data_IF_764700923082
#
_entry.id   IF_764700923082
#
_cell.length_a   1.000
_cell.length_b   1.000
_cell.length_c   1.000
_cell.angle_alpha   90.00
_cell.angle_beta   90.00
_cell.angle_gamma   90.00
#
_symmetry.space_group_name_H-M   'P 1'
#
loop_
_entity.id
_entity.type
_entity.pdbx_description
1 polymer ?
#
# COMPACT_ATOMS: atom_id res chain seq x y z
N UNK A 1 25.97 44.69 54.17
CA UNK A 1 25.53 45.35 52.61
C UNK A 1 25.19 44.47 52.02
N UNK A 2 24.02 44.22 51.68
CA UNK A 2 23.14 42.94 50.33
C UNK A 2 23.05 43.99 49.58
N UNK A 3 23.09 43.46 47.59
CA UNK A 3 22.82 44.37 46.99
C UNK A 3 21.49 42.91 46.46
N UNK A 4 20.39 43.75 45.67
CA UNK A 4 19.00 43.49 45.40
C UNK A 4 19.15 42.41 44.56
N UNK A 5 18.06 41.09 44.20
CA UNK A 5 17.61 40.67 43.13
C UNK A 5 17.57 41.33 42.09
N UNK A 6 18.11 40.41 40.71
CA UNK A 6 17.52 40.58 39.36
C UNK A 6 17.10 39.34 38.61
N UNK A 7 15.71 39.68 38.57
CA UNK A 7 14.79 38.55 38.10
C UNK A 7 15.39 38.28 36.61
N UNK A 8 15.70 37.73 36.22
CA UNK A 8 16.17 37.33 34.75
C UNK A 8 15.52 35.97 34.36
N UNK A 9 13.97 36.66 33.62
CA UNK A 9 13.07 35.46 33.09
C UNK A 9 13.77 35.06 31.82
N UNK A 10 13.85 33.66 31.54
CA UNK A 10 14.10 32.99 30.68
C UNK A 10 13.48 32.83 29.09
N UNK A 11 14.04 33.37 28.46
CA UNK A 11 13.30 33.41 27.15
C UNK A 11 13.65 32.17 26.30
N UNK A 12 12.62 31.05 26.06
CA UNK A 12 13.16 29.97 25.78
C UNK A 12 12.26 29.30 24.47
N UNK A 13 12.23 30.26 23.46
CA UNK A 13 11.56 30.01 22.32
C UNK A 13 12.34 28.52 21.49
N UNK A 14 12.50 27.44 22.15
CA UNK A 14 13.08 26.64 21.93
C UNK A 14 12.26 26.04 20.40
N UNK A 15 11.84 26.99 19.31
CA UNK A 15 11.36 25.66 17.68
C UNK A 15 12.28 24.72 18.02
N UNK A 16 11.52 23.19 18.57
CA UNK A 16 11.82 21.64 18.30
C UNK A 16 11.20 21.63 17.27
N UNK A 17 12.47 21.46 16.08
CA UNK A 17 12.09 21.25 14.95
C UNK A 17 12.26 19.92 14.82
N UNK A 18 11.13 18.69 14.78
CA UNK A 18 11.11 17.91 14.79
C UNK A 18 11.41 17.24 13.71
N UNK A 19 13.11 16.78 13.81
CA UNK A 19 13.45 16.24 12.81
C UNK A 19 12.55 15.23 11.91
N UNK A 20 11.86 14.87 11.23
CA UNK A 20 11.19 13.78 10.64
C UNK A 20 12.28 12.48 10.52
N UNK A 21 12.65 11.13 11.38
CA UNK A 21 13.08 10.54 11.57
C UNK A 21 13.28 9.70 10.41
N UNK A 22 14.44 9.55 9.77
CA UNK A 22 14.51 8.83 8.51
C UNK A 22 14.05 7.55 8.66
N UNK A 23 12.90 6.97 7.83
CA UNK A 23 12.41 5.26 8.07
C UNK A 23 13.84 4.58 6.78
N UNK A 24 14.61 4.15 7.23
CA UNK A 24 15.60 3.78 6.37
C UNK A 24 14.96 2.52 5.09
N UNK A 25 14.01 2.22 4.64
CA UNK A 25 13.56 1.11 4.66
C UNK A 25 13.64 0.56 2.82
N UNK A 26 14.11 1.71 2.44
CA UNK A 26 14.37 0.94 0.64
C UNK A 26 15.54 1.64 0.38
N UNK A 27 16.53 0.62 0.31
CA UNK A 27 18.20 1.16 -0.24
C UNK A 27 17.66 1.66 -1.77
N UNK A 28 17.84 2.77 -2.14
CA UNK A 28 18.46 3.19 -3.11
C UNK A 28 19.73 2.14 -4.01
N UNK A 29 18.43 1.44 -5.26
CA UNK A 29 19.47 0.21 -5.96
C UNK A 29 18.95 0.72 -7.37
N UNK A 30 18.68 1.45 -7.94
CA UNK A 30 19.22 1.51 -9.38
C UNK A 30 19.05 3.26 -9.41
N UNK A 31 19.96 3.80 -10.46
CA UNK A 31 20.68 5.13 -10.76
C UNK A 31 18.86 6.11 -11.02
N UNK A 32 19.39 7.71 -11.25
CA UNK A 32 18.45 8.31 -11.17
C UNK A 32 18.02 8.23 -12.35
N UNK A 33 17.33 7.81 -12.97
CA UNK A 33 16.28 8.13 -14.10
C UNK A 33 15.06 9.41 -13.22
N UNK A 34 14.78 10.46 -13.90
CA UNK A 34 13.45 11.32 -13.44
C UNK A 34 12.68 10.35 -14.48
N UNK A 35 11.20 10.04 -14.09
CA UNK A 35 10.25 9.49 -14.40
C UNK A 35 10.08 10.50 -15.73
N UNK A 36 10.38 10.05 -17.05
CA UNK A 36 10.44 10.58 -18.13
C UNK A 36 8.95 11.07 -18.54
N UNK A 37 7.90 11.80 -18.48
CA UNK A 37 7.01 12.16 -18.82
C UNK A 37 7.19 11.37 -20.81
N UNK A 38 6.17 10.65 -20.68
CA UNK A 38 5.85 10.15 -21.74
C UNK A 38 6.00 8.94 -21.90
N UNK A 39 4.29 8.51 -22.79
CA UNK A 39 3.90 7.15 -22.54
C UNK A 39 3.11 6.37 -22.17
N UNK A 40 2.00 6.83 -21.13
CA UNK A 40 0.86 5.96 -21.14
C UNK A 40 0.14 5.62 -22.17
N UNK A 41 0.38 4.61 -22.67
CA UNK A 41 -0.23 3.87 -23.91
C UNK A 41 -1.59 3.74 -23.64
N UNK A 42 -2.67 4.80 -23.97
CA UNK A 42 -4.00 4.43 -24.41
C UNK A 42 -4.30 3.06 -24.57
N UNK A 43 -4.62 2.53 -23.72
CA UNK A 43 -5.58 1.36 -24.01
C UNK A 43 -6.84 1.54 -23.89
N UNK A 44 -7.18 2.27 -25.45
CA UNK A 44 -8.79 1.98 -25.32
C UNK A 44 -9.95 0.62 -24.34
N UNK A 45 -11.01 1.71 -24.04
CA UNK A 45 -12.00 0.88 -23.77
C UNK A 45 -12.98 -0.03 -24.72
N UNK A 46 -13.30 -0.76 -24.33
CA UNK A 46 -14.62 -1.98 -24.41
C UNK A 46 -14.88 -2.01 -23.12
N UNK A 47 -15.87 -1.48 -22.52
CA UNK A 47 -17.06 -2.09 -21.76
C UNK A 47 -17.96 -1.32 -21.86
N UNK A 48 -18.84 -1.31 -22.46
CA UNK A 48 -20.04 -0.98 -22.43
C UNK A 48 -21.32 -1.77 -21.24
N UNK A 49 -21.77 -0.47 -20.53
CA UNK A 49 -22.56 -1.11 -20.01
C UNK A 49 -24.05 -0.38 -20.06
N UNK A 50 -24.96 -1.35 -20.40
CA UNK A 50 -26.53 -1.26 -20.94
C UNK A 50 -27.52 -1.41 -19.87
N UNK A 51 -27.74 -0.56 -19.31
CA UNK A 51 -28.97 -0.89 -18.59
C UNK A 51 -30.20 -0.63 -19.06
N UNK A 52 -30.37 -1.66 -17.92
CA UNK A 52 -31.86 -2.40 -18.51
C UNK A 52 -32.57 -2.89 -17.13
N UNK A 53 -33.96 -1.93 -17.34
CA UNK A 53 -35.02 -1.91 -16.03
C UNK A 53 -35.81 -3.05 -15.66
N UNK A 54 -36.07 -2.76 -14.39
CA UNK A 54 -36.88 -4.09 -13.13
C UNK A 54 -37.87 -4.11 -13.36
N UNK A 55 -38.33 -5.42 -14.28
CA UNK A 55 -39.56 -6.01 -13.99
C UNK A 55 -39.07 -6.86 -12.53
N UNK A 56 -40.93 -7.22 -12.06
CA UNK A 56 -41.14 -7.85 -11.07
C UNK A 56 -41.46 -9.14 -11.50
N UNK A 57 -41.59 -10.30 -11.48
CA UNK A 57 -41.81 -11.63 -11.75
C UNK A 57 -41.01 -12.76 -10.79
N UNK A 58 -42.37 -13.12 -10.20
CA UNK A 58 -42.48 -14.94 -9.37
C UNK A 58 -40.91 -15.30 -9.67
N UNK A 59 -41.08 -16.58 -8.07
CA UNK A 59 -39.48 -17.26 -7.90
C UNK A 59 -39.54 -18.14 -8.94
N UNK A 60 -38.78 -18.17 -9.47
CA UNK A 60 -38.75 -19.60 -10.31
C UNK A 60 -37.17 -20.31 -10.18
N UNK A 61 -36.69 -20.79 -9.42
CA UNK A 61 -35.24 -21.53 -9.52
C UNK A 61 -34.55 -20.90 -9.65
N UNK A 62 -33.82 -20.50 -8.05
CA UNK A 62 -32.39 -20.13 -8.85
C UNK A 62 -31.52 -20.98 -9.55
N UNK A 63 -31.08 -20.71 -10.90
CA UNK A 63 -30.00 -20.84 -11.27
C UNK A 63 -28.74 -20.65 -10.31
N UNK A 64 -28.31 -21.66 -9.80
CA UNK A 64 -26.61 -21.04 -10.06
C UNK A 64 -26.10 -20.40 -11.06
N UNK A 65 -25.91 -19.16 -11.07
CA UNK A 65 -24.91 -18.25 -12.13
C UNK A 65 -24.04 -18.68 -11.17
N UNK A 66 -22.55 -19.06 -12.19
CA UNK A 66 -21.75 -19.89 -12.04
C UNK A 66 -20.97 -18.30 -11.88
N UNK A 67 -20.30 -18.07 -9.94
CA UNK A 67 -19.55 -17.06 -9.61
C UNK A 67 -18.61 -16.46 -10.61
N UNK A 68 -18.49 -15.46 -10.60
CA UNK A 68 -17.60 -14.31 -11.78
C UNK A 68 -16.28 -14.72 -11.58
N UNK A 69 -15.72 -15.59 -11.97
CA UNK A 69 -14.77 -15.77 -12.13
C UNK A 69 -13.57 -14.41 -12.39
N UNK A 70 -13.28 -13.97 -11.63
CA UNK A 70 -12.28 -12.85 -11.76
C UNK A 70 -11.07 -13.27 -11.71
N UNK A 71 -11.60 -12.37 -13.01
CA UNK A 71 -9.87 -12.68 -14.13
C UNK A 71 -9.20 -11.39 -13.74
N UNK A 72 -7.67 -12.04 -13.31
CA UNK A 72 -7.17 -10.68 -13.01
C UNK A 72 -5.97 -10.09 -13.79
N UNK A 73 -6.42 -8.90 -14.22
CA UNK A 73 -5.35 -8.00 -14.99
C UNK A 73 -4.39 -8.28 -15.67
N UNK A 74 -3.73 -9.03 -16.83
CA UNK A 74 -2.92 -8.99 -17.72
C UNK A 74 -2.30 -7.97 -18.54
N UNK A 75 -1.26 -7.13 -17.73
CA UNK A 75 -0.77 -5.91 -18.45
C UNK A 75 0.42 -5.95 -18.68
N UNK A 76 1.57 -5.92 -19.93
CA UNK A 76 2.74 -6.28 -19.90
C UNK A 76 3.24 -4.93 -19.36
N UNK A 77 4.37 -4.45 -18.25
CA UNK A 77 4.53 -3.35 -18.24
C UNK A 77 4.01 -2.23 -17.05
N UNK A 78 2.88 -2.82 -17.16
CA UNK A 78 1.68 -2.22 -16.35
C UNK A 78 2.04 -1.49 -14.84
N UNK A 79 1.10 -0.40 -14.50
CA UNK A 79 1.44 0.55 -13.64
C UNK A 79 -0.20 -0.98 -12.57
N UNK A 80 0.22 -1.28 -11.23
CA UNK A 80 -0.98 -1.80 -10.06
C UNK A 80 -0.92 -0.83 -8.90
N UNK A 81 -1.86 -0.72 -8.38
CA UNK A 81 -2.51 -0.46 -7.01
C UNK A 81 -2.77 -1.85 -6.59
N UNK A 82 -2.49 -2.02 -5.09
CA UNK A 82 -2.44 -3.32 -4.40
C UNK A 82 -3.53 -2.68 -3.14
N UNK A 83 -4.01 -3.56 -2.38
CA UNK A 83 -4.04 -3.90 -1.13
C UNK A 83 -4.26 -5.36 -0.98
N UNK A 84 -3.56 -5.24 -0.02
CA UNK A 84 -3.10 -6.65 0.62
C UNK A 84 -2.73 -6.66 2.09
N UNK A 85 -4.14 -7.68 2.72
CA UNK A 85 -4.33 -8.17 3.98
C UNK A 85 -3.80 -9.18 5.17
N UNK A 86 -3.71 -9.10 5.95
CA UNK A 86 -4.07 -10.28 6.95
C UNK A 86 -5.35 -10.71 7.30
N UNK A 87 -5.28 -12.08 7.77
CA UNK A 87 -6.27 -12.94 7.28
C UNK A 87 -7.32 -12.21 8.81
N UNK A 88 -6.02 -12.08 9.98
CA UNK A 88 -6.73 -11.71 11.30
C UNK A 88 -6.98 -10.31 11.67
N UNK A 89 -7.45 -9.28 10.97
CA UNK A 89 -7.25 -7.91 11.10
C UNK A 89 -6.97 -7.27 12.24
N UNK A 90 -7.34 -8.10 13.73
CA UNK A 90 -6.72 -7.13 14.74
C UNK A 90 -5.55 -7.58 14.98
N UNK A 91 -4.85 -8.53 14.52
CA UNK A 91 -3.14 -8.30 14.81
C UNK A 91 -2.47 -7.21 14.19
N UNK A 92 -1.66 -7.50 14.78
CA UNK A 92 -0.61 -5.91 13.92
C UNK A 92 0.81 -6.81 12.92
N UNK A 93 0.42 -8.01 13.06
CA UNK A 93 1.91 -8.73 12.54
C UNK A 93 2.57 -8.00 11.17
N UNK A 94 2.12 -7.04 10.64
CA UNK A 94 2.92 -6.45 9.50
C UNK A 94 3.85 -5.30 10.27
N UNK A 95 3.57 -4.75 11.28
CA UNK A 95 4.12 -3.61 12.04
C UNK A 95 5.34 -4.49 12.86
N UNK A 96 4.74 -5.29 13.66
CA UNK A 96 5.74 -5.81 14.66
C UNK A 96 6.73 -6.61 13.91
N UNK A 97 6.80 -7.00 13.00
CA UNK A 97 7.28 -8.02 11.84
C UNK A 97 8.18 -7.49 10.65
N UNK A 98 7.76 -6.26 11.00
CA UNK A 98 8.48 -5.18 9.84
C UNK A 98 9.68 -5.36 8.53
N UNK A 99 10.78 -5.71 9.84
CA UNK A 99 11.98 -6.02 9.16
C UNK A 99 11.94 -7.53 8.49
N UNK A 100 11.38 -8.26 8.75
CA UNK A 100 10.84 -9.69 8.36
C UNK A 100 10.48 -9.25 6.89
N UNK A 101 9.39 -7.96 6.82
CA UNK A 101 8.58 -7.93 5.16
C UNK A 101 9.19 -7.10 4.72
N UNK A 102 9.97 -5.96 4.85
CA UNK A 102 10.91 -5.20 4.23
C UNK A 102 12.26 -6.55 3.25
N UNK A 103 12.45 -7.32 4.17
CA UNK A 103 13.27 -8.52 3.58
C UNK A 103 12.92 -9.40 2.42
N UNK A 104 11.43 -10.13 2.68
CA UNK A 104 10.54 -10.56 1.90
C UNK A 104 10.89 -9.75 0.63
N UNK A 105 10.16 -8.21 0.30
CA UNK A 105 10.08 -7.47 -0.30
C UNK A 105 11.52 -7.20 -1.32
N UNK A 106 12.34 -6.83 -0.34
CA UNK A 106 14.20 -7.18 -1.13
C UNK A 106 14.45 -8.00 -1.89
N UNK A 107 14.47 -9.34 -1.45
CA UNK A 107 14.47 -10.38 -1.75
C UNK A 107 13.54 -10.94 -2.77
N UNK A 108 12.45 -10.54 -3.37
CA UNK A 108 11.85 -10.68 -4.22
C UNK A 108 12.29 -9.87 -5.22
N UNK A 109 12.16 -8.73 -5.09
CA UNK A 109 12.28 -7.43 -5.88
C UNK A 109 13.80 -7.97 -6.90
N UNK A 110 14.80 -8.27 -5.82
CA UNK A 110 16.03 -9.12 -6.42
C UNK A 110 16.15 -10.10 -7.43
N UNK A 111 15.04 -10.96 -7.48
CA UNK A 111 14.87 -12.18 -8.18
C UNK A 111 14.10 -11.91 -9.28
N UNK A 112 12.86 -10.99 -8.79
CA UNK A 112 11.92 -10.93 -9.74
C UNK A 112 11.65 -9.13 -9.65
N UNK A 113 12.52 -7.79 -11.25
CA UNK A 113 12.64 -7.13 -10.70
C UNK A 113 11.27 -6.34 -11.08
N UNK A 114 10.76 -5.18 -9.91
CA UNK A 114 9.71 -4.34 -10.30
C UNK A 114 10.15 -3.20 -9.70
N UNK A 115 9.38 -1.69 -9.70
CA UNK A 115 9.70 -0.87 -9.11
C UNK A 115 8.21 -0.45 -8.32
N UNK A 116 8.46 0.00 -6.90
CA UNK A 116 7.71 0.34 -5.90
C UNK A 116 7.80 2.46 -5.67
N UNK A 117 6.80 2.14 -6.18
CA UNK A 117 6.26 3.90 -6.69
C UNK A 117 6.00 4.51 -5.73
N UNK A 118 4.51 3.57 -5.08
CA UNK A 118 4.21 3.80 -3.44
C UNK A 118 3.92 2.86 -2.48
N UNK A 119 4.21 3.02 -1.43
CA UNK A 119 3.68 1.88 -0.57
C UNK A 119 3.55 2.94 0.94
N UNK A 120 2.59 2.62 1.83
CA UNK A 120 2.02 2.42 3.15
C UNK A 120 1.94 1.07 3.78
N UNK A 121 2.62 1.00 5.08
CA UNK A 121 2.58 -0.73 5.66
C UNK A 121 1.21 -0.26 7.52
N UNK A 122 0.72 -0.89 7.48
CA UNK A 122 -0.38 -0.87 8.66
C UNK A 122 -0.12 -1.81 9.16
N UNK A 123 -0.72 -1.66 10.27
CA UNK A 123 -0.83 -3.50 11.10
C UNK A 123 -1.16 -4.41 10.95
N UNK A 124 -2.27 -4.34 9.98
CA UNK A 124 -2.76 -5.39 9.31
C UNK A 124 -3.30 -5.62 8.06
N UNK A 125 -2.88 -5.00 7.35
CA UNK A 125 -2.89 -4.72 5.61
C UNK A 125 -1.85 -3.41 5.40
N UNK A 126 -1.57 -3.72 4.23
CA UNK A 126 -0.80 -2.82 3.41
C UNK A 126 -1.31 -2.20 2.18
N UNK A 127 -0.99 -1.35 1.76
CA UNK A 127 -1.71 -0.31 0.04
C UNK A 127 0.06 -0.17 -0.65
N UNK A 128 0.08 -0.47 -1.57
CA UNK A 128 1.23 -0.46 -2.73
C UNK A 128 1.04 0.09 -4.22
N UNK A 129 1.46 0.96 -5.05
CA UNK A 129 1.41 0.80 -6.42
C UNK A 129 2.83 0.49 -6.93
N UNK A 130 3.12 -0.84 -7.71
CA UNK A 130 3.95 -1.07 -8.33
C UNK A 130 4.16 -0.99 -9.97
N UNK A 131 5.25 -0.55 -10.85
CA UNK A 131 5.59 -0.45 -11.96
C UNK A 131 5.77 -1.92 -12.46
N UNK A 132 5.46 -2.56 -12.93
CA UNK A 132 6.51 -4.04 -13.94
C UNK A 132 7.34 -3.87 -14.99
N UNK A 133 8.45 -4.61 -15.23
CA UNK A 133 9.63 -4.40 -16.72
C UNK A 133 8.36 -4.32 -17.57
N UNK A 134 8.84 -4.01 -18.73
CA UNK A 134 8.31 -4.28 -19.85
C UNK A 134 8.34 -5.64 -20.54
N UNK A 135 7.31 -6.20 -20.98
CA UNK A 135 6.62 -7.30 -21.15
C UNK A 135 6.42 -8.30 -20.00
N UNK A 136 6.69 -7.63 -18.45
CA UNK A 136 5.99 -8.91 -17.72
C UNK A 136 4.61 -8.45 -17.22
N UNK A 137 4.02 -9.27 -16.94
CA UNK A 137 2.60 -9.04 -16.03
C UNK A 137 2.01 -9.84 -15.22
N UNK A 138 3.19 -10.22 -14.31
CA UNK A 138 3.32 -11.44 -13.53
C UNK A 138 3.71 -11.26 -12.03
N UNK A 139 2.87 -9.73 -11.48
CA UNK A 139 2.13 -9.06 -9.99
C UNK A 139 2.12 -10.30 -9.32
N UNK A 140 1.19 -11.74 -9.70
CA UNK A 140 1.04 -12.46 -9.14
C UNK A 140 1.77 -13.48 -7.99
N UNK A 141 3.03 -14.33 -9.09
CA UNK A 141 4.02 -14.86 -8.26
C UNK A 141 4.97 -13.76 -7.50
N UNK A 142 5.05 -12.89 -7.98
CA UNK A 142 5.58 -11.54 -6.75
C UNK A 142 4.97 -11.45 -5.20
N UNK A 143 3.64 -11.33 -5.59
CA UNK A 143 2.66 -11.43 -4.24
C UNK A 143 2.99 -12.61 -3.60
N UNK A 144 2.55 -14.24 -4.37
CA UNK A 144 2.98 -15.30 -3.55
C UNK A 144 4.41 -15.36 -3.47
N UNK A 145 5.06 -14.78 -3.42
CA UNK A 145 6.81 -14.94 -3.65
C UNK A 145 6.83 -14.27 -1.66
N UNK A 146 6.32 -13.16 -1.94
CA UNK A 146 6.30 -12.23 -0.44
C UNK A 146 5.72 -12.51 0.50
N UNK A 147 4.34 -13.37 0.17
CA UNK A 147 3.63 -13.61 0.97
C UNK A 147 4.25 -15.03 1.91
N UNK A 148 5.01 -15.73 0.91
CA UNK A 148 5.28 -17.08 1.38
C UNK A 148 6.70 -16.53 2.18
N UNK A 149 7.66 -15.82 1.61
CA UNK A 149 8.53 -15.71 2.49
C UNK A 149 8.19 -15.04 3.67
N UNK A 150 7.42 -13.85 3.79
CA UNK A 150 7.01 -13.24 5.33
C UNK A 150 6.60 -14.30 6.22
N UNK A 151 5.68 -15.38 5.78
CA UNK A 151 4.91 -15.82 6.19
C UNK A 151 5.99 -17.10 7.02
N UNK A 152 7.09 -18.02 6.13
CA UNK A 152 8.16 -18.45 7.26
C UNK A 152 8.62 -18.13 7.49
N UNK A 153 9.46 -16.32 7.47
CA UNK A 153 10.13 -15.84 8.79
C UNK A 153 9.68 -15.89 9.81
N UNK A 154 7.77 -16.11 9.79
CA UNK A 154 7.77 -15.81 11.50
C UNK A 154 7.22 -17.14 12.51
N UNK A 155 7.48 -17.02 13.70
CA UNK A 155 6.84 -18.25 14.51
C UNK A 155 5.65 -18.54 14.27
N UNK A 156 5.74 -20.46 13.88
CA UNK A 156 4.57 -21.28 14.21
C UNK A 156 3.84 -21.16 15.41
N UNK A 157 2.63 -20.52 15.12
CA UNK A 157 1.81 -20.04 16.61
C UNK A 157 -0.28 -20.00 16.15
N UNK A 158 -0.27 -20.55 14.98
CA UNK A 158 -1.26 -20.12 14.37
C UNK A 158 -2.66 -21.36 14.31
N UNK A 159 -3.29 -21.23 14.89
CA UNK A 159 -4.03 -22.24 14.85
C UNK A 159 -5.15 -22.55 13.82
N UNK A 160 -4.84 -23.91 12.80
CA UNK A 160 -4.53 -23.96 11.11
C UNK A 160 -6.09 -25.02 11.59
N UNK A 161 -7.48 -24.83 10.55
CA UNK A 161 -8.31 -25.24 10.16
C UNK A 161 -7.26 -26.52 9.21
N UNK A 162 -8.17 -27.76 9.74
CA UNK A 162 -7.46 -28.95 8.73
C UNK A 162 -7.89 -29.03 7.29
N UNK A 163 -8.50 -27.73 6.57
CA UNK A 163 -8.42 -27.66 5.44
C UNK A 163 -7.30 -26.64 4.91
N UNK A 164 -6.30 -25.48 5.92
CA UNK A 164 -5.19 -24.95 5.84
C UNK A 164 -4.12 -25.99 5.44
N UNK A 165 -3.78 -26.55 6.81
CA UNK A 165 -3.12 -27.74 7.38
C UNK A 165 -3.17 -28.54 5.86
N UNK A 166 -3.85 -29.25 5.15
CA UNK A 166 -3.75 -30.07 4.26
C UNK A 166 -3.43 -29.31 2.66
N UNK A 167 -3.41 -27.62 2.55
CA UNK A 167 -3.02 -26.98 1.49
C UNK A 167 -1.46 -26.26 1.86
N UNK A 168 -0.71 -26.48 3.21
CA UNK A 168 0.16 -26.01 3.50
C UNK A 168 0.23 -24.46 3.85
N UNK A 169 -1.24 -23.95 4.26
CA UNK A 169 -1.20 -22.84 4.66
C UNK A 169 -1.62 -22.51 5.48
N UNK A 170 -0.14 -21.23 6.26
CA UNK A 170 0.07 -20.56 7.65
C UNK A 170 -1.22 -20.31 8.23
N UNK A 171 -2.11 -19.30 7.62
CA UNK A 171 -3.61 -19.09 7.30
C UNK A 171 -3.02 -17.52 7.93
N UNK A 172 -1.41 -16.85 7.52
CA UNK A 172 -0.99 -15.25 8.12
C UNK A 172 -2.22 -14.03 6.85
N UNK A 173 -1.78 -14.58 5.53
CA UNK A 173 -2.69 -13.63 4.81
C UNK A 173 -3.93 -14.03 4.55
N UNK A 174 -4.79 -13.20 3.96
CA UNK A 174 -5.85 -13.37 3.24
C UNK A 174 -5.72 -13.77 1.79
N UNK A 175 -6.53 -15.01 1.50
CA UNK A 175 -5.74 -15.63 0.14
C UNK A 175 -6.02 -14.93 -0.84
N UNK A 176 -7.22 -14.35 -0.83
CA UNK A 176 -7.19 -13.20 -2.36
C UNK A 176 -6.33 -11.61 -1.89
N UNK A 177 -5.55 -11.06 -2.64
CA UNK A 177 -5.45 -9.72 -3.04
C UNK A 177 -6.20 -8.73 -3.73
N UNK A 178 -6.96 -7.53 -3.46
CA UNK A 178 -7.23 -6.57 -4.39
C UNK A 178 -6.35 -5.75 -5.36
N UNK A 179 -6.68 -5.85 -6.60
CA UNK A 179 -5.89 -5.41 -7.31
C UNK A 179 -6.66 -4.05 -8.30
N UNK A 180 -6.04 -2.95 -8.89
CA UNK A 180 -6.31 -2.02 -9.65
C UNK A 180 -4.85 -1.47 -10.76
N UNK A 181 -5.76 -1.47 -12.19
CA UNK A 181 -4.50 -1.05 -13.06
C UNK A 181 -4.64 0.20 -12.97
N UNK A 182 -3.91 1.00 -12.92
CA UNK A 182 -3.65 2.39 -13.30
C UNK A 182 -3.34 2.96 -14.38
N UNK A 183 -4.56 3.79 -14.88
CA UNK A 183 -4.78 4.27 -16.17
C UNK A 183 -4.34 5.36 -16.59
N UNK A 184 -3.75 6.51 -16.01
CA UNK A 184 -3.60 7.45 -16.18
C UNK A 184 -2.55 8.57 -15.18
N UNK A 185 -2.28 9.73 -15.71
CA UNK A 185 -2.21 10.29 -14.41
C UNK A 185 -2.69 10.62 -13.17
N UNK A 186 -3.63 10.82 -13.44
CA UNK A 186 -4.81 11.61 -12.70
C UNK A 186 -5.50 10.17 -11.39
N UNK A 187 -5.39 9.27 -12.17
CA UNK A 187 -5.59 7.84 -11.08
C UNK A 187 -4.29 7.12 -10.43
N UNK A 188 -3.18 7.52 -10.82
CA UNK A 188 -1.73 7.38 -10.49
C UNK A 188 -1.88 8.28 -9.18
N UNK A 189 -1.71 9.54 -9.15
CA UNK A 189 -1.82 10.53 -8.25
C UNK A 189 -3.05 10.36 -7.20
N UNK A 190 -4.08 10.19 -7.60
CA UNK A 190 -4.98 9.82 -6.38
C UNK A 190 -4.89 8.60 -6.05
N UNK A 191 -4.20 7.39 -6.17
CA UNK A 191 -3.78 6.36 -5.39
C UNK A 191 -2.75 6.25 -4.46
N UNK A 192 -1.65 7.65 -5.42
CA UNK A 192 -0.77 7.86 -4.61
C UNK A 192 -1.10 8.54 -3.27
N UNK A 193 -1.96 9.41 -3.33
CA UNK A 193 -2.31 10.59 -2.44
C UNK A 193 -3.42 9.38 -1.20
N UNK A 194 -3.73 8.49 -1.77
CA UNK A 194 -4.81 7.60 -1.02
C UNK A 194 -3.48 6.62 -0.16
N UNK A 195 -3.06 6.28 -0.62
CA UNK A 195 -1.73 5.24 0.01
C UNK A 195 -1.27 6.48 1.13
N UNK A 196 -0.85 7.56 1.09
CA UNK A 196 0.25 8.33 1.82
C UNK A 196 -0.93 8.83 2.99
N UNK A 197 -2.39 9.47 2.86
CA UNK A 197 -3.15 9.47 3.81
C UNK A 197 -4.15 8.40 4.50
N UNK A 198 -3.86 6.96 4.07
CA UNK A 198 -4.34 6.11 4.84
C UNK A 198 -3.80 5.95 6.18
N UNK A 199 -2.75 6.08 6.93
CA UNK A 199 -2.76 6.06 8.13
C UNK A 199 -3.41 6.89 9.28
N UNK A 200 -3.65 8.22 8.38
CA UNK A 200 -4.26 9.23 8.89
C UNK A 200 -5.66 8.84 9.11
N UNK A 201 -6.22 8.41 7.70
CA UNK A 201 -7.70 7.26 7.63
C UNK A 201 -8.57 6.65 8.93
N UNK A 202 -7.13 5.76 9.31
CA UNK A 202 -7.46 4.77 10.03
C UNK A 202 -6.71 5.39 11.52
N UNK A 203 -6.38 6.59 12.00
CA UNK A 203 -6.24 6.94 13.53
C UNK A 203 -5.02 6.31 13.90
N UNK A 204 -4.25 5.88 12.71
CA UNK A 204 -3.09 5.23 13.58
C UNK A 204 -1.87 6.51 13.70
N UNK A 205 -2.17 7.44 12.82
CA UNK A 205 -1.62 8.92 12.76
C UNK A 205 -2.27 10.33 12.85
N UNK A 206 -2.03 11.23 13.04
CA UNK A 206 -2.54 12.55 13.39
C UNK A 206 -2.37 12.98 11.55
N UNK A 207 -1.14 12.91 11.76
CA UNK A 207 -0.57 13.44 10.42
C UNK A 207 0.23 12.46 9.47
N UNK A 208 0.37 12.70 8.22
CA UNK A 208 0.66 11.93 7.76
C UNK A 208 2.15 11.61 7.57
N UNK A 209 3.17 12.87 7.94
CA UNK A 209 4.61 12.55 7.93
C UNK A 209 4.76 11.68 9.61
N UNK A 210 3.56 12.04 10.39
CA UNK A 210 4.02 10.89 11.62
C UNK A 210 3.98 9.51 11.47
N UNK A 211 3.54 9.27 10.42
CA UNK A 211 3.85 7.80 10.29
C UNK A 211 4.82 6.91 9.13
N UNK A 212 5.39 6.43 10.18
CA UNK A 212 7.21 5.87 9.95
C UNK A 212 6.95 4.52 8.89
N UNK A 213 6.04 4.31 8.36
CA UNK A 213 6.11 3.27 7.56
C UNK A 213 5.22 3.24 6.06
N UNK A 214 5.60 4.72 5.62
CA UNK A 214 5.00 4.97 4.39
C UNK A 214 6.23 5.39 3.43
N UNK A 215 6.21 5.57 2.15
CA UNK A 215 7.11 5.96 0.93
C UNK A 215 7.20 7.87 1.46
N UNK A 216 6.06 8.21 1.87
CA UNK A 216 6.13 9.32 1.43
C UNK A 216 6.97 10.27 2.21
N UNK A 217 7.74 9.94 3.02
CA UNK A 217 9.03 10.28 3.45
C UNK A 217 10.24 11.16 2.66
N UNK A 218 10.10 9.72 1.57
CA UNK A 218 10.86 9.21 0.21
C UNK A 218 10.47 10.73 -0.51
N UNK A 219 9.40 10.53 -0.67
CA UNK A 219 8.53 11.60 -1.84
C UNK A 219 8.89 12.93 -1.09
N UNK A 220 8.52 13.22 -0.44
CA UNK A 220 9.00 14.96 0.35
C UNK A 220 10.61 15.11 0.32
N UNK A 221 11.16 13.96 0.41
CA UNK A 221 12.98 14.56 -0.14
C UNK A 221 13.10 14.55 -1.45
N UNK A 222 12.23 14.15 -2.07
CA UNK A 222 12.42 13.48 -3.87
C UNK A 222 11.46 15.40 -4.02
N UNK A 223 10.98 16.11 -3.09
CA UNK A 223 9.92 17.22 -3.49
C UNK A 223 8.89 17.26 -3.68
N UNK A 224 8.34 16.34 -4.12
CA UNK A 224 7.34 15.76 -4.65
C UNK A 224 6.24 16.41 -4.30
N UNK A 225 6.14 16.13 -2.40
CA UNK A 225 5.14 16.54 -1.56
C UNK A 225 6.08 17.41 -0.36
N UNK A 226 4.79 18.01 -0.28
CA UNK A 226 5.20 19.06 1.08
C UNK A 226 5.56 18.51 2.76
N UNK A 227 6.33 18.88 3.39
CA UNK A 227 6.38 17.96 5.02
C UNK A 227 4.94 17.91 5.86
N UNK A 228 4.41 18.64 5.44
CA UNK A 228 3.12 18.83 5.79
C UNK A 228 1.92 19.03 5.09
N UNK A 229 2.16 17.85 4.23
CA UNK A 229 1.29 17.41 3.03
C UNK A 229 -0.22 16.97 4.42
N UNK A 230 -1.54 17.48 3.57
CA UNK A 230 -2.61 16.75 4.31
C UNK A 230 -3.60 16.37 2.86
N UNK A 231 -4.27 15.46 3.06
CA UNK A 231 -4.96 14.75 1.52
C UNK A 231 -6.18 16.10 1.74
N UNK A 232 -6.76 16.32 0.30
CA UNK A 232 -7.89 17.07 0.14
C UNK A 232 -8.92 15.89 0.29
N UNK A 233 -10.09 16.75 0.33
CA UNK A 233 -11.37 15.82 0.67
C UNK A 233 -12.24 15.08 -0.48
N UNK A 234 -11.75 15.08 -1.64
CA UNK A 234 -11.72 14.15 -2.54
C UNK A 234 -11.31 12.77 -2.41
N UNK A 235 -9.94 12.62 -1.93
CA UNK A 235 -9.19 11.50 -1.63
C UNK A 235 -9.98 11.28 -0.21
N UNK A 236 -9.88 11.98 1.02
CA UNK A 236 -10.71 11.66 2.61
C UNK A 236 -11.84 10.83 1.71
N UNK A 237 -12.52 10.79 0.64
CA UNK A 237 -13.44 10.33 0.76
C UNK A 237 -12.92 8.82 -0.06
N UNK A 238 -12.12 8.41 -0.23
CA UNK A 238 -12.03 7.16 -1.35
C UNK A 238 -11.96 6.26 0.17
N UNK A 239 -12.44 4.86 -0.75
CA UNK A 239 -12.68 4.16 0.03
C UNK A 239 -12.52 2.54 -0.98
N UNK A 240 -11.00 1.96 -1.06
CA UNK A 240 -10.50 1.10 -1.46
C UNK A 240 -9.98 -0.05 -0.34
N UNK A 241 -10.78 -0.67 0.05
CA UNK A 241 -10.42 -1.97 1.05
C UNK A 241 -11.33 -2.82 1.08
#
# INVERSE_FOLDING_TARGET
AIPPNGIGLPNSKRRDSLRCSRPTWMHDSVGREKPRSGAFRRVASIFQIQNGGIRCATPALQRHEPMPRYIRAHIPGGTFFFTVAILERKRRLLIEHIDALRGAFASVQAQRPFTIDAAVILPDHLHCIWTLPDGDADFSARWHAIKSKFSRSLPSQEQLSTRRVAKGERGIWQRRFWEHVIRDDEDFTRHMDYIHYNPVKHGHARRVCDWPYSTFHRLVQQGMYAPDWGAGDDVRAMDLE
#
